data_IF_389261141088
#
_entry.id   IF_389261141088
#
_cell.length_a   1.000
_cell.length_b   1.000
_cell.length_c   1.000
_cell.angle_alpha   90.00
_cell.angle_beta   90.00
_cell.angle_gamma   90.00
#
_symmetry.space_group_name_H-M   'P 1'
#
loop_
_entity.id
_entity.type
_entity.pdbx_description
1 polymer ?
#
# COMPACT_ATOMS: atom_id res chain seq x y z
N UNK A 1 -16.19 25.66 -2.36
CA UNK A 1 -15.43 24.58 -1.81
C UNK A 1 -15.11 25.23 -0.10
N UNK A 2 -15.21 24.47 0.96
CA UNK A 2 -14.77 24.98 2.08
C UNK A 2 -13.05 25.24 2.29
N UNK A 3 -12.25 26.00 2.17
CA UNK A 3 -10.80 26.26 2.13
C UNK A 3 -10.31 25.06 2.87
N UNK A 4 -11.07 24.53 3.87
CA UNK A 4 -10.60 22.80 5.03
C UNK A 4 -10.24 21.89 3.60
N UNK A 5 -11.69 22.06 2.87
CA UNK A 5 -11.38 20.77 2.25
C UNK A 5 -10.31 20.85 0.90
N UNK A 6 -10.07 21.78 0.59
CA UNK A 6 -9.20 21.87 -0.30
C UNK A 6 -7.56 21.34 0.44
N UNK A 7 -7.44 22.26 1.88
CA UNK A 7 -6.39 21.76 2.71
C UNK A 7 -6.17 20.42 2.44
N UNK A 8 -7.18 20.06 3.24
CA UNK A 8 -6.95 18.18 3.29
C UNK A 8 -6.79 17.60 2.21
N UNK A 9 -7.09 17.68 0.77
CA UNK A 9 -7.01 17.09 -0.12
C UNK A 9 -5.88 17.55 -0.69
N UNK A 10 -5.16 18.77 -0.29
CA UNK A 10 -3.27 19.17 -0.13
C UNK A 10 -2.94 18.38 0.29
N UNK A 11 -2.92 18.59 1.50
CA UNK A 11 -1.87 17.53 2.36
C UNK A 11 -1.98 15.81 1.88
N UNK A 12 -2.99 15.39 1.55
CA UNK A 12 -3.32 13.95 1.60
C UNK A 12 -2.39 13.54 0.23
N UNK A 13 -2.60 14.66 -1.06
CA UNK A 13 -2.33 14.68 -2.26
C UNK A 13 -0.62 14.68 -2.14
N UNK A 14 -0.17 15.58 -0.75
CA UNK A 14 1.22 15.77 -0.66
C UNK A 14 1.59 14.64 -0.28
N UNK A 15 1.44 14.09 1.09
CA UNK A 15 2.03 12.86 1.47
C UNK A 15 1.73 11.97 0.92
N UNK A 16 0.44 11.63 -0.39
CA UNK A 16 0.71 10.34 -1.10
C UNK A 16 2.16 10.41 -1.71
N UNK A 17 2.95 11.09 -1.87
CA UNK A 17 4.38 11.45 -2.30
C UNK A 17 5.56 10.61 -1.52
N UNK A 18 4.99 10.19 -0.56
CA UNK A 18 5.42 9.21 0.56
C UNK A 18 4.74 7.70 0.35
N UNK A 19 5.64 6.97 0.44
CA UNK A 19 5.11 5.00 0.53
C UNK A 19 4.59 4.90 1.88
N UNK A 20 5.26 5.63 2.65
CA UNK A 20 5.09 5.37 4.21
C UNK A 20 3.57 5.88 4.49
N UNK A 21 3.17 6.76 4.22
CA UNK A 21 1.81 7.01 4.13
C UNK A 21 0.97 6.51 3.12
N UNK A 22 1.28 6.44 2.00
CA UNK A 22 0.65 5.77 0.73
C UNK A 22 0.02 4.83 1.15
N UNK A 23 1.03 3.59 1.64
CA UNK A 23 0.74 2.07 2.44
C UNK A 23 0.25 1.95 3.69
N UNK A 24 0.32 2.93 4.24
CA UNK A 24 0.03 3.11 6.11
C UNK A 24 -1.78 2.90 6.10
N UNK A 25 -1.78 1.55 7.09
CA UNK A 25 -3.45 1.70 7.90
C UNK A 25 -3.57 2.84 8.69
N UNK A 26 -2.92 3.60 8.97
CA UNK A 26 -2.71 4.64 9.95
C UNK A 26 -2.77 6.23 8.90
N UNK A 27 -3.56 6.06 7.43
CA UNK A 27 -3.38 7.36 7.04
C UNK A 27 -4.37 8.34 7.51
N UNK A 28 -5.15 8.43 8.76
CA UNK A 28 -5.95 9.14 8.69
C UNK A 28 -4.75 9.75 10.34
N UNK A 29 -4.32 9.27 11.20
CA UNK A 29 -3.15 9.94 11.76
C UNK A 29 -2.33 10.52 11.36
N UNK A 30 -1.54 9.92 10.38
CA UNK A 30 -0.23 10.80 9.97
C UNK A 30 -1.08 11.62 9.00
N UNK A 31 -2.35 11.71 8.31
CA UNK A 31 -2.56 13.06 8.16
C UNK A 31 -2.89 14.33 8.51
N UNK A 32 -3.60 13.76 10.16
CA UNK A 32 -3.73 14.66 11.13
C UNK A 32 -2.49 15.33 11.52
N UNK A 33 -1.29 14.33 11.70
CA UNK A 33 -0.01 15.01 12.24
C UNK A 33 0.30 15.64 10.93
N UNK A 34 0.23 15.75 10.11
CA UNK A 34 1.03 16.87 8.80
C UNK A 34 -0.40 18.32 9.09
N UNK A 35 -1.34 17.61 9.74
CA UNK A 35 -2.01 19.23 10.07
C UNK A 35 -1.96 19.40 11.34
N UNK A 36 -0.66 19.06 12.09
CA UNK A 36 -0.47 19.79 13.12
C UNK A 36 -0.14 21.50 13.83
N UNK A 37 -0.84 21.88 14.60
CA UNK A 37 -0.75 23.74 14.72
C UNK A 37 -2.01 24.01 13.81
N UNK A 38 -3.32 23.75 13.73
CA UNK A 38 -4.10 24.14 13.38
C UNK A 38 -5.08 23.77 14.25
N UNK A 39 -5.58 25.02 15.17
CA UNK A 39 -6.60 25.25 16.44
C UNK A 39 -7.33 24.26 16.53
N UNK A 40 -7.74 23.89 15.11
CA UNK A 40 -9.07 22.89 15.33
C UNK A 40 -8.95 21.49 15.76
N UNK A 41 -7.45 21.05 15.25
CA UNK A 41 -7.19 19.94 15.16
C UNK A 41 -6.30 19.65 16.53
N UNK A 42 -5.86 20.30 16.79
CA UNK A 42 -5.55 20.35 18.21
C UNK A 42 -6.65 20.55 19.51
N UNK A 43 -7.68 21.56 19.17
CA UNK A 43 -9.08 21.18 19.75
C UNK A 43 -9.82 19.73 20.17
N UNK A 44 -9.20 19.18 18.74
CA UNK A 44 -10.32 17.77 18.69
C UNK A 44 -9.49 16.73 19.24
N UNK A 45 -8.01 16.98 19.32
CA UNK A 45 -7.73 16.01 19.52
C UNK A 45 -7.60 16.24 21.58
N UNK A 46 -7.38 16.68 22.26
CA UNK A 46 -8.15 17.34 23.83
C UNK A 46 -9.17 17.22 23.94
N UNK A 47 -10.43 17.13 22.97
CA UNK A 47 -12.27 17.32 23.61
C UNK A 47 -12.13 15.59 23.58
N UNK A 48 -13.29 15.22 24.85
CA UNK A 48 -13.27 14.22 24.92
C UNK A 48 -15.01 13.71 24.48
N UNK A 49 -15.28 12.20 24.45
CA UNK A 49 -16.51 11.97 24.29
C UNK A 49 -17.72 12.75 23.28
N UNK A 50 -18.75 13.37 24.29
CA UNK A 50 -19.75 14.51 23.88
C UNK A 50 -19.19 15.66 23.51
N UNK A 51 -18.60 16.12 23.87
CA UNK A 51 -17.63 17.39 23.44
C UNK A 51 -17.32 17.40 21.95
N UNK A 52 -16.76 16.53 21.50
CA UNK A 52 -16.25 15.88 19.98
C UNK A 52 -17.23 15.67 19.08
N UNK A 53 -18.56 15.29 19.11
CA UNK A 53 -20.09 14.84 18.76
C UNK A 53 -20.40 16.33 18.66
N UNK A 54 -20.50 17.45 20.12
CA UNK A 54 -21.14 18.87 19.76
C UNK A 54 -20.22 19.66 19.13
N UNK A 55 -19.17 19.39 18.80
CA UNK A 55 -18.10 20.03 17.95
C UNK A 55 -18.18 19.96 16.50
N UNK A 56 -18.76 18.24 16.62
CA UNK A 56 -18.79 18.00 14.72
C UNK A 56 -20.24 18.35 14.43
N UNK A 57 -21.04 18.56 14.97
CA UNK A 57 -22.61 19.45 14.91
C UNK A 57 -22.91 20.31 14.43
N UNK A 58 -21.98 21.28 14.97
CA UNK A 58 -21.51 22.92 14.25
C UNK A 58 -20.72 23.10 13.14
N UNK A 59 -19.71 22.09 12.89
CA UNK A 59 -18.26 22.77 12.05
C UNK A 59 -18.29 21.62 11.15
N UNK A 60 -18.41 21.70 9.58
CA UNK A 60 -17.76 21.13 8.61
C UNK A 60 -16.69 20.43 8.75
N UNK A 61 -15.50 21.62 8.92
CA UNK A 61 -14.24 20.88 9.24
C UNK A 61 -13.95 20.29 10.46
N UNK A 62 -14.57 20.56 11.70
CA UNK A 62 -14.43 19.59 12.94
C UNK A 62 -15.23 18.54 12.80
N UNK A 63 -15.82 18.28 12.25
CA UNK A 63 -16.62 16.93 11.60
C UNK A 63 -16.00 16.03 10.59
N UNK A 64 -15.25 16.46 9.43
CA UNK A 64 -13.98 15.80 9.18
C UNK A 64 -12.99 15.21 9.83
N UNK A 65 -12.35 15.89 10.27
CA UNK A 65 -11.20 15.62 11.41
C UNK A 65 -11.98 14.62 12.81
N UNK A 66 -12.65 15.18 12.98
CA UNK A 66 -13.34 13.75 13.91
C UNK A 66 -13.52 12.83 13.48
N UNK A 67 -14.23 12.17 12.30
CA UNK A 67 -14.02 11.21 10.86
C UNK A 67 -12.74 10.76 10.99
N UNK A 68 -11.54 11.24 10.46
CA UNK A 68 -10.33 11.32 10.88
C UNK A 68 -9.79 10.72 12.10
N UNK A 69 -10.40 10.81 13.13
CA UNK A 69 -9.64 10.50 14.77
C UNK A 69 -10.59 9.12 15.30
N UNK A 70 -11.71 9.20 15.10
CA UNK A 70 -12.67 8.02 15.47
C UNK A 70 -14.20 7.58 14.56
N UNK A 71 -13.67 6.14 14.85
CA UNK A 71 -14.99 5.39 14.13
C UNK A 71 -16.18 5.32 14.52
N UNK A 72 -16.47 6.57 15.88
CA UNK A 72 -17.65 6.64 16.45
C UNK A 72 -18.64 7.55 16.07
N UNK A 73 -18.48 8.47 14.91
CA UNK A 73 -19.39 8.47 14.25
C UNK A 73 -20.50 7.37 13.42
N UNK A 74 -21.33 7.97 13.49
CA UNK A 74 -22.69 7.44 12.70
C UNK A 74 -22.21 6.10 11.69
N UNK A 75 -21.85 4.66 11.69
CA UNK A 75 -21.09 4.06 11.11
C UNK A 75 -21.40 3.86 9.28
N UNK A 76 -22.06 4.50 9.17
CA UNK A 76 -22.70 4.99 7.40
C UNK A 76 -21.91 5.90 6.66
N UNK A 77 -21.47 6.60 7.85
CA UNK A 77 -20.65 7.58 6.61
C UNK A 77 -18.70 7.79 7.60
N UNK A 78 -17.80 7.26 6.36
CA UNK A 78 -16.49 7.32 6.72
C UNK A 78 -15.79 8.36 5.60
N UNK A 79 -14.58 8.55 6.19
CA UNK A 79 -13.74 9.24 4.90
C UNK A 79 -12.68 8.44 4.30
N UNK A 80 -13.07 8.04 3.13
CA UNK A 80 -12.12 7.23 1.98
C UNK A 80 -10.95 8.29 1.11
N UNK A 81 -9.64 7.25 1.68
CA UNK A 81 -8.50 8.41 1.59
C UNK A 81 -7.11 6.95 0.92
N UNK A 82 -7.39 7.07 -0.62
CA UNK A 82 -7.20 6.40 -1.32
C UNK A 82 -6.14 7.34 -2.36
N UNK A 83 -5.57 6.92 -3.74
CA UNK A 83 -4.38 7.38 -3.86
C UNK A 83 -4.72 8.71 -4.91
N UNK A 84 -5.72 8.69 -5.45
CA UNK A 84 -5.83 9.77 -6.01
C UNK A 84 -7.30 10.72 -5.82
N UNK A 85 -8.23 9.98 -4.74
CA UNK A 85 -9.17 10.74 -4.31
C UNK A 85 -9.22 10.80 -3.02
N UNK A 86 -9.58 11.94 -2.35
CA UNK A 86 -10.85 11.81 -0.93
C UNK A 86 -12.18 11.80 -1.47
N UNK A 87 -12.31 11.07 -1.01
CA UNK A 87 -14.39 10.86 -1.04
C UNK A 87 -14.63 10.96 0.46
N UNK A 88 -16.10 10.54 0.57
CA UNK A 88 -16.76 10.36 1.84
C UNK A 88 -17.24 8.75 1.25
N UNK A 89 -16.97 7.88 2.00
CA UNK A 89 -18.20 6.47 1.90
C UNK A 89 -19.10 6.15 2.60
N UNK A 90 -20.57 6.44 1.90
CA UNK A 90 -21.69 6.27 2.73
C UNK A 90 -21.63 4.56 2.57
N UNK A 91 -21.66 3.82 4.08
CA UNK A 91 -21.75 2.50 3.96
C UNK A 91 -23.48 1.75 4.44
N UNK A 92 -23.66 0.93 3.47
CA UNK A 92 -24.76 0.28 3.64
C UNK A 92 -24.98 -0.90 4.81
N UNK A 93 -24.74 -0.89 5.59
CA UNK A 93 -24.92 -1.98 6.63
C UNK A 93 -26.25 -2.38 6.92
N UNK A 94 -27.36 -1.69 6.57
CA UNK A 94 -28.79 -2.05 6.55
C UNK A 94 -29.64 -2.44 5.90
N UNK A 95 -30.37 -3.05 5.96
CA UNK A 95 -31.55 -3.33 4.61
C UNK A 95 -32.55 -1.82 4.74
N UNK A 96 -32.87 -1.34 3.28
CA UNK A 96 -33.67 -0.93 2.97
C UNK A 96 -34.35 0.65 2.76
N UNK A 97 -35.41 0.56 4.17
CA UNK A 97 -35.78 2.22 4.91
C UNK A 97 -35.00 2.69 6.12
N UNK A 98 -34.14 2.14 6.32
CA UNK A 98 -33.29 2.93 7.55
C UNK A 98 -31.92 3.52 6.85
N UNK A 99 -31.66 3.50 5.51
CA UNK A 99 -30.71 3.61 4.59
C UNK A 99 -31.02 4.93 4.35
N UNK A 100 -32.00 5.54 4.08
CA UNK A 100 -32.75 6.48 3.37
C UNK A 100 -32.71 7.50 4.99
N UNK A 101 -33.20 7.31 6.04
CA UNK A 101 -33.10 7.93 6.99
C UNK A 101 -32.03 8.48 7.21
N UNK A 102 -30.51 7.01 7.34
CA UNK A 102 -29.42 8.05 7.97
C UNK A 102 -28.71 8.51 6.84
N UNK A 103 -29.36 8.45 5.53
CA UNK A 103 -28.33 9.68 4.26
C UNK A 103 -29.43 10.60 5.08
N UNK A 104 -30.73 11.07 5.34
CA UNK A 104 -31.47 11.91 5.68
C UNK A 104 -30.54 12.95 6.75
N UNK A 105 -30.08 12.04 7.56
CA UNK A 105 -29.30 12.37 9.18
C UNK A 105 -28.08 12.91 8.52
N UNK A 106 -27.00 12.64 7.33
CA UNK A 106 -25.89 12.89 6.69
C UNK A 106 -25.81 14.04 5.25
N UNK A 107 -27.07 14.16 4.88
CA UNK A 107 -26.93 14.71 3.11
C UNK A 107 -26.16 16.06 3.30
N UNK A 108 -27.33 16.79 4.75
CA UNK A 108 -26.62 18.56 4.66
C UNK A 108 -25.16 18.74 4.66
N UNK A 109 -23.99 17.24 5.73
CA UNK A 109 -23.09 17.64 6.07
C UNK A 109 -22.14 17.46 4.49
N UNK A 110 -22.64 16.18 3.50
CA UNK A 110 -21.94 16.00 2.50
C UNK A 110 -22.03 16.80 1.54
N UNK A 111 -23.22 17.71 1.10
CA UNK A 111 -23.32 18.46 0.66
C UNK A 111 -22.50 20.09 1.09
N UNK A 112 -22.25 20.16 2.32
CA UNK A 112 -21.81 21.51 2.71
C UNK A 112 -20.25 21.09 2.84
N UNK A 113 -19.53 19.84 2.91
CA UNK A 113 -17.93 19.60 2.77
C UNK A 113 -17.85 19.87 1.48
N UNK A 114 -18.66 19.43 0.22
CA UNK A 114 -17.97 19.33 -1.55
C UNK A 114 -17.50 18.60 -1.49
N UNK A 115 -16.96 17.52 -0.81
CA UNK A 115 -16.53 16.39 -0.91
C UNK A 115 -17.39 14.91 -1.96
N UNK A 116 -17.00 14.63 -2.66
CA UNK A 116 -17.29 13.77 -3.86
C UNK A 116 -18.03 12.23 -2.93
N UNK A 117 -18.67 11.79 -3.12
CA UNK A 117 -19.64 10.30 -2.29
C UNK A 117 -19.11 9.17 -2.87
N UNK A 118 -18.55 8.07 -2.26
CA UNK A 118 -18.63 6.94 -3.02
C UNK A 118 -19.78 6.57 -2.09
N UNK A 119 -20.51 5.33 -2.89
CA UNK A 119 -21.61 4.26 -2.10
C UNK A 119 -20.68 2.96 -2.06
N UNK A 120 -20.80 2.34 -0.36
CA UNK A 120 -20.56 0.89 -0.18
C UNK A 120 -21.64 0.12 0.20
N UNK A 121 -21.97 -0.58 -0.58
CA UNK A 121 -23.01 -1.64 -0.16
C UNK A 121 -23.50 -3.00 -1.37
N UNK A 122 -24.60 -3.81 -1.19
CA UNK A 122 -25.07 -5.04 -2.01
C UNK A 122 -26.02 -4.31 -2.93
N UNK A 123 -26.38 -5.14 -3.67
CA UNK A 123 -27.24 -4.56 -4.74
C UNK A 123 -28.46 -3.56 -4.58
N UNK A 124 -29.65 -3.85 -3.38
CA UNK A 124 -29.89 -3.25 -3.31
C UNK A 124 -30.04 -1.85 -2.61
N UNK A 125 -28.58 -1.93 -2.06
CA UNK A 125 -28.62 -0.54 -1.41
C UNK A 125 -28.04 0.40 -2.59
N UNK A 126 -26.76 -0.07 -3.26
CA UNK A 126 -26.40 0.55 -4.61
C UNK A 126 -27.58 1.49 -5.30
N UNK A 127 -28.64 0.55 -5.92
CA UNK A 127 -29.36 1.25 -6.47
C UNK A 127 -30.24 2.13 -5.71
N UNK A 128 -30.84 1.42 -4.35
CA UNK A 128 -31.59 2.72 -3.78
C UNK A 128 -30.81 4.08 -3.89
N UNK A 129 -29.45 4.12 -3.24
CA UNK A 129 -28.60 4.91 -3.07
C UNK A 129 -28.26 6.04 -5.04
N UNK A 130 -28.33 4.92 -5.44
CA UNK A 130 -28.39 6.08 -7.13
C UNK A 130 -29.51 6.59 -7.64
N UNK A 131 -30.98 5.74 -6.68
CA UNK A 131 -31.96 7.11 -7.34
C UNK A 131 -32.45 8.26 -6.41
N UNK A 132 -31.13 8.45 -5.27
CA UNK A 132 -31.95 9.09 -4.17
C UNK A 132 -31.13 10.90 -4.13
N UNK A 133 -31.54 11.52 -2.90
CA UNK A 133 -30.60 13.20 -3.30
C UNK A 133 -29.59 13.04 -3.42
N UNK A 134 -28.30 11.58 -3.16
CA UNK A 134 -27.16 12.03 -3.43
C UNK A 134 -26.76 11.89 -4.84
N UNK A 135 -27.36 11.14 -5.61
CA UNK A 135 -27.38 11.14 -7.23
C UNK A 135 -26.16 11.90 -7.83
N UNK A 136 -26.46 13.20 -7.74
CA UNK A 136 -25.72 14.12 -8.24
C UNK A 136 -24.02 14.39 -7.71
N UNK A 137 -24.09 14.02 -6.77
CA UNK A 137 -22.84 14.23 -6.23
C UNK A 137 -22.35 12.94 -5.86
N UNK A 138 -22.90 11.47 -6.37
CA UNK A 138 -21.96 10.04 -5.95
C UNK A 138 -20.84 10.05 -7.49
N UNK A 139 -19.34 9.47 -7.11
CA UNK A 139 -18.46 9.55 -8.00
C UNK A 139 -17.94 8.00 -7.63
N UNK A 140 -18.04 7.32 -6.33
CA UNK A 140 -17.93 6.12 -6.29
C UNK A 140 -18.48 5.70 -5.98
N UNK A 141 -18.04 3.77 -6.14
CA UNK A 141 -18.84 2.74 -5.88
C UNK A 141 -18.47 1.71 -5.57
N UNK A 142 -18.86 1.15 -4.48
CA UNK A 142 -18.11 -0.27 -3.95
C UNK A 142 -19.05 -1.18 -3.48
N UNK A 143 -19.07 -1.98 -4.54
CA UNK A 143 -20.13 -3.51 -4.44
C UNK A 143 -19.65 -4.97 -3.20
N UNK A 144 -20.30 -5.41 -2.57
CA UNK A 144 -20.33 -6.43 -2.25
C UNK A 144 -19.58 -7.58 -3.36
N UNK A 145 -18.69 -7.99 -2.81
CA UNK A 145 -18.40 -9.71 -3.53
C UNK A 145 -19.37 -10.61 -4.25
N UNK A 146 -20.67 -10.41 -3.18
CA UNK A 146 -21.71 -11.30 -3.34
C UNK A 146 -22.79 -10.92 -4.95
N UNK A 147 -22.84 -9.28 -5.09
CA UNK A 147 -23.49 -8.78 -6.53
C UNK A 147 -22.14 -9.09 -7.89
N UNK A 148 -23.27 -10.00 -8.79
CA UNK A 148 -22.41 -10.93 -9.75
C UNK A 148 -22.70 -10.19 -11.33
N UNK A 149 -23.92 -9.11 -10.67
CA UNK A 149 -24.35 -8.63 -12.13
C UNK A 149 -24.50 -6.91 -11.70
N UNK A 150 -24.00 -5.92 -12.30
CA UNK A 150 -23.67 -4.81 -12.33
C UNK A 150 -25.05 -4.06 -12.27
N UNK A 151 -25.21 -3.37 -11.08
CA UNK A 151 -26.60 -2.56 -10.62
C UNK A 151 -26.79 -1.01 -10.87
N UNK A 152 -25.58 -0.88 -11.58
CA UNK A 152 -25.59 0.76 -11.79
C UNK A 152 -26.44 0.97 -12.82
N UNK A 153 -26.88 2.19 -13.08
CA UNK A 153 -27.46 3.05 -14.50
C UNK A 153 -26.14 3.33 -15.08
N UNK A 154 -26.09 3.29 -16.70
CA UNK A 154 -25.10 3.53 -17.78
C UNK A 154 -24.96 4.98 -17.54
N UNK A 155 -26.28 5.87 -17.16
CA UNK A 155 -25.97 7.56 -16.88
C UNK A 155 -24.91 7.56 -15.57
N UNK A 156 -24.47 7.13 -14.66
CA UNK A 156 -24.50 7.22 -13.52
C UNK A 156 -22.51 6.58 -13.49
N UNK A 157 -22.56 4.86 -14.45
CA UNK A 157 -21.15 4.89 -14.87
C UNK A 157 -20.51 5.77 -15.23
N UNK A 158 -20.95 6.54 -16.67
CA UNK A 158 -19.88 7.56 -17.22
C UNK A 158 -19.78 8.52 -16.21
N UNK A 159 -20.24 8.77 -14.93
CA UNK A 159 -19.55 9.35 -13.95
C UNK A 159 -18.99 9.25 -13.20
N UNK A 160 -18.73 8.33 -12.74
CA UNK A 160 -17.93 7.51 -11.36
C UNK A 160 -16.63 7.67 -12.25
N UNK A 161 -16.17 8.41 -11.24
CA UNK A 161 -14.39 8.34 -11.15
C UNK A 161 -14.05 7.04 -10.58
N UNK A 162 -14.30 6.47 -9.44
CA UNK A 162 -14.09 5.32 -8.61
C UNK A 162 -14.94 4.42 -8.70
N UNK A 163 -14.66 2.73 -9.12
CA UNK A 163 -15.31 1.59 -9.16
C UNK A 163 -14.75 0.45 -8.38
N UNK A 164 -14.95 -0.14 -7.21
CA UNK A 164 -14.51 -1.35 -6.91
C UNK A 164 -15.69 -2.63 -7.11
N UNK A 165 -15.39 -3.64 -7.60
CA UNK A 165 -16.77 -4.86 -7.66
C UNK A 165 -15.90 -6.28 -7.83
N UNK A 166 -16.83 -7.25 -7.56
CA UNK A 166 -16.26 -8.73 -8.70
C UNK A 166 -15.66 -8.29 -9.92
N UNK A 167 -15.42 -9.07 -10.45
CA UNK A 167 -15.10 -9.69 -12.22
C UNK A 167 -16.33 -9.32 -12.77
N UNK A 168 -16.92 -10.37 -12.53
CA UNK A 168 -18.49 -10.79 -12.61
C UNK A 168 -19.37 -9.79 -13.01
N UNK A 169 -19.91 -9.06 -11.76
CA UNK A 169 -20.10 -7.54 -11.86
C UNK A 169 -19.77 -6.27 -12.90
N UNK A 170 -18.38 -6.47 -13.07
CA UNK A 170 -17.41 -5.36 -14.04
C UNK A 170 -17.92 -6.29 -15.41
N UNK A 171 -17.84 -7.67 -15.66
CA UNK A 171 -18.09 -8.08 -17.28
C UNK A 171 -19.06 -7.57 -17.58
N UNK A 172 -20.24 -7.57 -16.70
CA UNK A 172 -22.03 -6.85 -16.91
C UNK A 172 -22.19 -5.95 -16.75
N UNK A 173 -21.05 -4.86 -16.77
CA UNK A 173 -21.63 -3.67 -17.44
C UNK A 173 -22.32 -3.23 -18.13
N UNK A 174 -23.52 -2.44 -18.65
CA UNK A 174 -24.46 -2.41 -19.60
C UNK A 174 -23.83 -0.75 -20.47
N UNK A 175 -23.00 -0.38 -19.73
CA UNK A 175 -22.19 0.72 -20.44
C UNK A 175 -20.70 0.41 -21.40
N UNK A 176 -20.12 1.00 -22.74
CA UNK A 176 -19.58 0.75 -23.25
C UNK A 176 -17.91 1.09 -22.39
N UNK A 177 -17.10 0.40 -21.90
CA UNK A 177 -15.94 1.06 -20.58
C UNK A 177 -14.99 1.98 -21.60
N UNK A 178 -15.20 2.39 -23.00
CA UNK A 178 -14.64 2.96 -23.54
C UNK A 178 -15.05 4.67 -23.30
N UNK A 179 -16.15 4.82 -22.98
CA UNK A 179 -16.72 5.94 -22.95
C UNK A 179 -16.58 6.30 -21.32
N UNK A 180 -15.94 5.46 -20.09
CA UNK A 180 -15.60 5.70 -18.88
C UNK A 180 -14.52 6.92 -18.79
N UNK A 181 -14.62 8.11 -19.33
CA UNK A 181 -13.64 8.90 -19.09
C UNK A 181 -13.61 9.54 -17.74
N UNK A 182 -14.21 9.34 -17.07
CA UNK A 182 -13.77 10.23 -15.65
C UNK A 182 -13.32 8.98 -14.63
N UNK A 183 -13.39 7.47 -14.89
CA UNK A 183 -12.99 6.90 -13.85
C UNK A 183 -11.32 6.81 -14.25
N UNK A 184 -11.06 6.78 -12.50
CA UNK A 184 -9.73 7.08 -12.84
C UNK A 184 -8.52 5.66 -11.44
N UNK A 185 -10.10 5.10 -10.57
CA UNK A 185 -9.56 3.89 -9.92
C UNK A 185 -10.57 3.27 -10.03
N UNK A 186 -9.82 2.05 -10.36
CA UNK A 186 -10.90 0.37 -10.29
C UNK A 186 -10.33 -0.36 -9.91
N UNK A 187 -10.97 -1.12 -8.70
CA UNK A 187 -10.89 -2.08 -7.89
C UNK A 187 -11.10 -3.26 -8.61
N UNK A 188 -10.55 -4.33 -9.12
CA UNK A 188 -12.02 -5.88 -9.54
C UNK A 188 -11.19 -6.78 -8.97
N UNK A 189 -12.25 -7.24 -7.58
CA UNK A 189 -12.10 -8.75 -6.86
C UNK A 189 -12.75 -9.85 -8.13
N UNK A 190 -11.81 -11.03 -7.87
CA UNK A 190 -11.99 -12.13 -8.84
C UNK A 190 -12.30 -11.70 -10.13
N UNK A 191 -11.03 -11.61 -10.99
CA UNK A 191 -11.34 -10.60 -12.23
C UNK A 191 -10.84 -12.32 -13.09
N UNK A 192 -12.03 -12.06 -14.08
CA UNK A 192 -12.48 -13.16 -14.86
C UNK A 192 -11.89 -12.66 -16.41
N UNK A 193 -11.37 -13.32 -17.36
CA UNK A 193 -10.80 -12.69 -18.54
C UNK A 193 -11.86 -12.03 -19.14
N UNK A 194 -13.16 -12.36 -19.06
CA UNK A 194 -14.19 -11.28 -19.74
C UNK A 194 -14.29 -9.65 -19.27
N UNK A 195 -14.08 -9.93 -17.69
CA UNK A 195 -13.79 -8.37 -17.19
C UNK A 195 -12.26 -7.72 -17.72
N UNK A 196 -11.01 -8.24 -17.74
CA UNK A 196 -10.11 -8.35 -18.56
C UNK A 196 -10.01 -7.11 -19.81
N UNK A 197 -10.71 -7.89 -19.86
CA UNK A 197 -10.96 -7.56 -22.10
C UNK A 197 -11.76 -6.03 -21.54
N UNK A 198 -12.73 -6.11 -21.13
CA UNK A 198 -13.56 -4.88 -20.54
C UNK A 198 -12.52 -3.82 -20.19
N UNK A 199 -11.44 -4.40 -19.24
CA UNK A 199 -10.60 -3.46 -18.64
C UNK A 199 -9.38 -2.82 -19.55
N UNK A 200 -8.85 -3.19 -20.50
CA UNK A 200 -8.39 -2.85 -21.06
C UNK A 200 -8.95 -1.66 -21.91
N UNK A 201 -10.06 -1.53 -22.04
CA UNK A 201 -10.94 -0.37 -23.16
C UNK A 201 -10.98 0.36 -22.53
N UNK A 202 -10.83 0.68 -20.64
CA UNK A 202 -10.82 1.95 -20.03
C UNK A 202 -9.67 3.19 -20.37
N UNK A 203 -9.98 3.74 -21.12
CA UNK A 203 -9.55 5.17 -20.89
C UNK A 203 -8.03 5.89 -20.10
N UNK A 204 -8.71 5.97 -19.25
CA UNK A 204 -7.97 6.99 -17.99
C UNK A 204 -7.81 6.75 -17.07
N UNK A 205 -7.40 5.43 -17.06
CA UNK A 205 -7.10 5.08 -15.20
C UNK A 205 -5.88 5.52 -14.83
N UNK A 206 -5.67 5.70 -13.22
CA UNK A 206 -4.27 6.30 -12.39
C UNK A 206 -3.89 5.36 -11.77
N UNK A 207 -5.10 4.38 -11.20
CA UNK A 207 -5.10 3.30 -10.18
C UNK A 207 -5.99 2.23 -10.31
N UNK A 208 -4.88 1.63 -10.57
CA UNK A 208 -5.71 0.03 -11.10
C UNK A 208 -5.52 -1.29 -10.01
N UNK A 209 -6.14 -2.06 -9.37
CA UNK A 209 -6.00 -2.79 -8.64
C UNK A 209 -6.85 -3.99 -8.88
N UNK A 210 -5.97 -5.28 -9.30
CA UNK A 210 -6.47 -6.62 -10.16
C UNK A 210 -6.14 -7.67 -8.78
N UNK A 211 -7.15 -8.33 -8.22
CA UNK A 211 -7.31 -9.21 -7.70
C UNK A 211 -7.88 -10.77 -8.21
N UNK A 212 -7.65 -11.55 -8.43
CA UNK A 212 -7.73 -12.54 -9.21
C UNK A 212 -7.90 -14.60 -7.74
N UNK A 213 -8.63 -14.84 -7.49
CA UNK A 213 -9.12 -16.37 -6.17
C UNK A 213 -7.66 -16.81 -5.91
N UNK A 214 -7.22 -16.21 -4.54
CA UNK A 214 -6.41 -17.22 -3.44
C UNK A 214 -6.87 -18.41 -3.54
N UNK A 215 -5.88 -19.31 -4.46
CA UNK A 215 -6.24 -21.18 -4.28
C UNK A 215 -6.07 -21.15 -2.75
N UNK A 216 -6.77 -20.65 -1.40
CA UNK A 216 -7.03 -21.14 0.00
C UNK A 216 -7.88 -22.46 -0.15
N UNK A 217 -8.03 -23.17 -0.55
CA UNK A 217 -8.19 -24.71 -0.06
C UNK A 217 -9.08 -24.49 1.56
N UNK A 218 -11.02 -24.38 1.43
CA UNK A 218 -10.90 -24.63 2.73
C UNK A 218 -10.48 -25.89 3.38
N UNK A 219 -9.36 -26.02 4.69
CA UNK A 219 -9.41 -26.43 5.39
C UNK A 219 -11.21 -27.10 6.07
N UNK A 220 -11.62 -28.02 5.51
CA UNK A 220 -13.05 -28.23 5.99
C UNK A 220 -14.04 -28.63 4.97
N UNK A 221 -14.74 -29.26 4.93
CA UNK A 221 -15.58 -30.04 3.96
C UNK A 221 -15.59 -30.23 2.42
N UNK A 222 -15.53 -31.70 2.31
CA UNK A 222 -16.23 -32.43 1.44
C UNK A 222 -17.46 -32.05 0.57
N UNK A 223 -17.57 -31.74 -0.65
CA UNK A 223 -18.03 -31.96 -1.79
C UNK A 223 -18.97 -30.28 -2.16
N UNK A 224 -18.21 -29.48 -2.44
CA UNK A 224 -18.28 -28.37 -3.98
C UNK A 224 -17.01 -28.89 -4.46
N UNK A 225 -17.71 -30.04 -5.61
CA UNK A 225 -16.93 -29.94 -6.68
C UNK A 225 -17.06 -28.74 -7.67
N UNK A 226 -16.37 -27.19 -7.33
CA UNK A 226 -16.39 -26.22 -8.06
C UNK A 226 -15.38 -26.61 -9.79
N UNK A 227 -15.75 -26.42 -10.84
CA UNK A 227 -15.43 -27.23 -11.80
C UNK A 227 -14.22 -26.61 -12.28
N UNK A 228 -13.17 -27.64 -12.23
CA UNK A 228 -12.22 -27.05 -12.58
C UNK A 228 -11.78 -26.11 -13.82
N UNK A 229 -12.21 -25.78 -14.65
CA UNK A 229 -12.39 -25.56 -16.18
C UNK A 229 -13.00 -24.45 -15.87
N UNK A 230 -13.70 -23.55 -15.04
CA UNK A 230 -14.23 -22.63 -15.10
C UNK A 230 -13.28 -21.65 -14.30
N UNK A 231 -12.25 -21.98 -13.31
CA UNK A 231 -11.20 -20.67 -12.98
C UNK A 231 -10.05 -20.68 -13.55
N UNK A 232 -10.64 -19.88 -14.52
CA UNK A 232 -9.34 -19.43 -15.79
C UNK A 232 -9.50 -17.93 -14.72
N UNK A 233 -8.09 -17.94 -13.97
CA UNK A 233 -7.97 -16.89 -13.72
C UNK A 233 -7.46 -15.65 -14.73
N UNK A 234 -6.76 -14.62 -14.04
CA UNK A 234 -5.92 -13.66 -14.96
C UNK A 234 -4.70 -14.43 -15.20
N UNK A 235 -4.10 -15.15 -16.27
CA UNK A 235 -2.60 -15.53 -15.90
C UNK A 235 -1.59 -14.55 -16.66
N UNK A 236 -1.85 -14.08 -17.47
CA UNK A 236 -1.32 -12.74 -18.32
C UNK A 236 -2.03 -11.63 -18.52
N UNK A 237 -0.98 -10.66 -17.57
CA UNK A 237 -1.67 -9.04 -18.20
C UNK A 237 -0.50 -8.62 -19.20
N UNK A 238 -0.63 -7.77 -20.17
CA UNK A 238 -0.16 -7.50 -21.23
C UNK A 238 -0.57 -5.68 -21.38
N UNK A 239 0.47 -4.91 -21.01
CA UNK A 239 0.16 -3.07 -20.74
C UNK A 239 -0.32 -2.74 -22.14
N UNK A 240 0.03 -2.85 -23.41
CA UNK A 240 0.12 -2.94 -24.56
C UNK A 240 -1.20 -2.95 -25.34
N UNK A 241 -2.22 -3.72 -24.41
CA UNK A 241 -3.28 -3.97 -24.48
C UNK A 241 -4.53 -2.72 -23.90
N UNK A 242 -3.70 -2.24 -22.83
CA UNK A 242 -4.41 -1.54 -21.88
C UNK A 242 -4.30 0.43 -22.58
N UNK A 243 -5.56 0.20 -22.88
CA UNK A 243 -5.48 1.63 -23.67
C UNK A 243 -5.39 2.74 -22.38
N UNK A 244 -5.66 2.91 -21.13
CA UNK A 244 -5.26 3.37 -20.04
C UNK A 244 -3.40 3.23 -19.28
N UNK A 245 -2.71 2.48 -20.12
CA UNK A 245 -1.37 2.35 -19.89
C UNK A 245 -0.65 3.50 -19.71
N UNK A 246 -0.52 4.68 -20.56
CA UNK A 246 0.16 5.83 -20.19
C UNK A 246 -0.33 6.66 -19.64
N UNK A 247 -1.52 6.47 -18.87
CA UNK A 247 -2.17 7.52 -17.00
C UNK A 247 -1.56 6.55 -16.43
N UNK A 248 -1.57 5.47 -15.95
CA UNK A 248 -1.42 4.51 -15.41
C UNK A 248 -0.36 5.00 -14.08
N UNK A 249 -0.74 4.95 -13.04
CA UNK A 249 0.21 5.52 -12.02
C UNK A 249 0.78 4.30 -10.94
N UNK A 250 -0.55 3.72 -10.75
CA UNK A 250 -0.37 2.81 -9.70
C UNK A 250 -1.30 1.33 -10.26
N UNK A 251 -0.40 0.23 -10.12
CA UNK A 251 -0.64 -0.89 -10.10
C UNK A 251 -0.80 -1.96 -8.89
N UNK A 252 -1.91 -2.75 -8.47
CA UNK A 252 -1.81 -3.51 -8.19
C UNK A 252 -2.49 -4.79 -8.93
N UNK A 253 -1.38 -5.85 -8.53
CA UNK A 253 -1.78 -7.67 -8.99
C UNK A 253 -1.59 -7.97 -7.89
N UNK A 254 -3.40 -8.91 -7.61
CA UNK A 254 -3.12 -9.99 -6.39
C UNK A 254 -3.79 -11.43 -7.23
N UNK A 255 -2.70 -12.27 -7.91
CA UNK A 255 -3.95 -13.72 -8.44
C UNK A 255 -2.41 -14.64 -8.80
N UNK A 256 -2.61 -16.09 -8.00
CA UNK A 256 -2.00 -16.84 -7.65
C UNK A 256 -1.95 -17.74 -9.04
N UNK A 257 -2.69 -17.34 -10.36
CA UNK A 257 -2.64 -17.62 -11.40
C UNK A 257 -1.60 -16.94 -12.45
N UNK A 258 -1.12 -15.38 -11.92
CA UNK A 258 -0.40 -14.90 -12.72
C UNK A 258 0.88 -15.42 -12.90
N UNK A 259 1.36 -15.72 -13.84
CA UNK A 259 2.69 -15.87 -14.68
C UNK A 259 3.41 -14.78 -15.17
N UNK A 260 2.68 -13.85 -15.99
CA UNK A 260 3.29 -13.31 -17.07
C UNK A 260 2.84 -11.46 -16.93
N UNK A 261 3.60 -10.39 -16.57
CA UNK A 261 3.31 -9.45 -17.06
C UNK A 261 4.45 -8.74 -17.93
N UNK A 262 3.71 -7.67 -19.25
CA UNK A 262 4.62 -7.35 -20.59
C UNK A 262 3.80 -5.83 -20.60
N UNK A 263 4.65 -5.21 -21.14
CA UNK A 263 4.33 -3.74 -22.08
C UNK A 263 4.60 -2.66 -21.05
N UNK A 264 5.01 -2.65 -19.71
CA UNK A 264 5.41 -1.24 -18.88
C UNK A 264 6.19 -0.21 -19.96
N UNK A 265 6.90 -0.85 -21.06
CA UNK A 265 7.65 0.49 -22.16
C UNK A 265 7.01 1.52 -22.72
N UNK A 266 5.36 1.49 -22.70
CA UNK A 266 4.45 1.78 -22.89
C UNK A 266 3.77 3.14 -22.03
N UNK A 267 3.98 2.31 -20.09
CA UNK A 267 3.40 2.98 -18.95
C UNK A 267 4.53 4.27 -18.52
N UNK A 268 4.04 5.37 -19.40
CA UNK A 268 4.68 6.85 -19.03
C UNK A 268 4.44 7.42 -18.13
N UNK A 269 3.63 7.09 -16.98
CA UNK A 269 3.44 7.65 -15.83
C UNK A 269 3.50 6.57 -14.20
N UNK A 270 4.00 5.33 -14.36
CA UNK A 270 3.87 4.26 -13.60
C UNK A 270 5.10 4.70 -12.46
N UNK A 271 3.98 4.85 -11.48
CA UNK A 271 5.01 5.11 -10.31
C UNK A 271 5.20 4.45 -9.33
N UNK A 272 4.07 3.30 -9.00
CA UNK A 272 4.28 2.22 -8.20
C UNK A 272 3.89 0.67 -8.32
N UNK A 273 4.51 0.01 -8.53
CA UNK A 273 4.05 -1.42 -8.70
C UNK A 273 3.94 -2.35 -7.14
N UNK A 274 2.56 -2.83 -7.19
CA UNK A 274 2.37 -3.71 -5.92
C UNK A 274 2.06 -4.91 -6.40
N UNK A 275 2.83 -6.26 -5.97
CA UNK A 275 2.80 -7.59 -6.23
C UNK A 275 2.54 -8.65 -5.54
N UNK A 276 1.07 -9.09 -4.83
CA UNK A 276 0.75 -10.19 -3.87
C UNK A 276 0.85 -11.39 -4.42
N UNK A 277 0.99 -12.34 -3.51
CA UNK A 277 0.41 -13.73 -3.45
C UNK A 277 0.38 -14.15 -5.09
N UNK A 278 1.49 -13.64 -5.95
CA UNK A 278 1.98 -14.32 -7.62
C UNK A 278 3.26 -15.31 -7.22
N UNK A 279 2.35 -16.14 -7.00
CA UNK A 279 3.81 -17.55 -6.97
C UNK A 279 4.57 -17.89 -8.56
N UNK A 280 3.70 -18.10 -9.31
CA UNK A 280 3.93 -17.98 -10.70
C UNK A 280 4.59 -16.95 -11.68
N UNK A 281 4.83 -16.23 -10.99
CA UNK A 281 5.22 -14.87 -11.43
C UNK A 281 6.73 -14.81 -11.39
N UNK A 282 7.41 -15.43 -11.91
CA UNK A 282 8.68 -15.73 -12.42
C UNK A 282 10.11 -14.52 -12.14
N UNK A 283 9.38 -13.50 -13.13
CA UNK A 283 10.22 -12.49 -13.86
C UNK A 283 9.72 -11.38 -13.86
N UNK A 284 10.42 -10.42 -13.34
CA UNK A 284 10.03 -8.96 -13.57
C UNK A 284 10.81 -8.21 -14.84
N UNK A 285 11.50 -9.02 -16.36
CA UNK A 285 11.93 -8.42 -17.28
C UNK A 285 11.82 -7.02 -17.89
N UNK A 286 10.06 -7.21 -17.94
CA UNK A 286 9.32 -5.95 -18.63
C UNK A 286 9.42 -4.84 -17.81
N UNK A 287 9.62 -4.80 -16.41
CA UNK A 287 9.74 -3.52 -15.54
C UNK A 287 11.17 -2.72 -15.62
N UNK A 288 11.89 -3.45 -16.64
CA UNK A 288 13.30 -2.78 -17.23
C UNK A 288 13.06 -1.39 -17.86
N UNK A 289 11.90 -1.41 -18.36
CA UNK A 289 11.38 -0.20 -19.00
C UNK A 289 10.46 0.92 -18.90
N UNK A 290 9.99 0.32 -17.41
CA UNK A 290 9.22 1.56 -16.56
C UNK A 290 10.07 2.57 -15.56
N UNK A 291 10.41 3.73 -16.95
CA UNK A 291 11.60 4.29 -16.32
C UNK A 291 11.40 5.59 -15.59
N UNK A 292 9.79 5.65 -15.14
CA UNK A 292 9.28 6.52 -13.83
C UNK A 292 8.87 5.39 -12.51
N UNK A 293 9.43 4.52 -12.26
CA UNK A 293 8.95 3.56 -11.16
C UNK A 293 9.56 3.86 -10.11
N UNK A 294 9.11 4.65 -8.79
CA UNK A 294 9.58 4.93 -7.89
C UNK A 294 9.27 3.73 -7.15
N UNK A 295 8.53 3.08 -6.81
CA UNK A 295 8.42 2.06 -5.87
C UNK A 295 7.96 0.68 -6.28
N UNK A 296 8.09 -0.50 -5.86
CA UNK A 296 7.88 -1.78 -5.99
C UNK A 296 7.88 -2.67 -4.62
N UNK A 297 6.77 -3.06 -4.56
CA UNK A 297 6.29 -4.08 -3.08
C UNK A 297 6.13 -5.10 -3.74
N UNK A 298 6.52 -5.86 -3.65
CA UNK A 298 6.18 -7.87 -3.99
C UNK A 298 6.15 -8.48 -2.79
N UNK A 299 5.26 -9.49 -2.31
CA UNK A 299 4.75 -10.32 -1.69
C UNK A 299 4.59 -11.78 -1.95
N UNK A 300 4.92 -12.61 -1.04
CA UNK A 300 4.40 -13.91 -1.72
C UNK A 300 4.66 -14.38 -3.01
N UNK A 301 6.25 -14.18 -3.66
CA UNK A 301 6.29 -14.10 -5.19
C UNK A 301 7.36 -15.20 -5.48
N UNK A 302 7.32 -15.60 -6.95
CA UNK A 302 8.12 -16.61 -7.02
C UNK A 302 9.70 -15.96 -7.79
N UNK A 303 9.26 -14.52 -7.94
CA UNK A 303 10.53 -13.42 -8.21
C UNK A 303 11.89 -13.76 -7.72
N UNK A 304 12.71 -14.52 -8.63
CA UNK A 304 14.33 -14.98 -8.48
C UNK A 304 15.05 -13.88 -8.71
N UNK A 305 14.76 -12.97 -10.10
CA UNK A 305 15.83 -12.22 -10.41
C UNK A 305 15.57 -10.70 -10.59
N UNK A 306 16.15 -9.82 -9.72
CA UNK A 306 16.14 -8.33 -9.44
C UNK A 306 17.14 -7.69 -10.32
N UNK A 307 17.38 -8.12 -11.76
CA UNK A 307 18.14 -7.98 -12.60
C UNK A 307 17.77 -6.42 -13.49
N UNK A 308 16.38 -6.58 -13.58
CA UNK A 308 15.09 -5.64 -14.40
C UNK A 308 15.28 -4.32 -13.70
N UNK A 309 15.57 -4.33 -12.59
CA UNK A 309 14.82 -3.11 -11.15
C UNK A 309 16.44 -2.07 -11.71
N UNK A 310 17.87 -2.95 -12.26
CA UNK A 310 18.91 -1.89 -12.21
C UNK A 310 18.54 -0.79 -12.94
N UNK A 311 17.69 -1.34 -14.47
CA UNK A 311 17.46 -0.26 -15.29
C UNK A 311 16.10 0.63 -15.01
N UNK A 312 15.70 0.61 -13.64
CA UNK A 312 14.61 1.69 -13.01
C UNK A 312 15.14 3.13 -12.39
N UNK A 313 15.77 4.05 -13.44
CA UNK A 313 16.48 5.16 -12.65
C UNK A 313 16.28 5.97 -12.14
N UNK A 314 14.84 6.42 -11.78
CA UNK A 314 13.63 6.62 -10.55
C UNK A 314 13.11 5.72 -9.08
N UNK A 315 13.75 4.40 -9.42
CA UNK A 315 13.68 3.80 -7.91
C UNK A 315 14.03 3.93 -6.76
N UNK A 316 13.47 4.39 -6.06
CA UNK A 316 13.43 4.88 -4.77
C UNK A 316 13.78 3.71 -3.45
N UNK A 317 11.95 3.24 -3.64
CA UNK A 317 11.59 2.07 -2.40
C UNK A 317 11.78 0.70 -3.27
N UNK A 318 12.02 -0.12 -2.10
CA UNK A 318 12.29 -1.70 -2.84
C UNK A 318 11.37 -2.71 -1.58
N UNK A 319 10.41 -3.25 -1.78
CA UNK A 319 10.38 -4.43 -0.57
C UNK A 319 9.44 -5.71 -0.84
N UNK A 320 10.33 -6.44 -0.49
CA UNK A 320 10.27 -7.53 -1.02
C UNK A 320 9.92 -8.49 0.23
N UNK A 321 8.38 -9.15 0.45
CA UNK A 321 8.12 -9.27 1.81
C UNK A 321 8.04 -10.88 1.67
N UNK A 322 8.53 -12.00 2.26
CA UNK A 322 8.50 -13.28 2.19
C UNK A 322 8.88 -13.78 0.84
N UNK A 323 9.55 -13.35 0.01
CA UNK A 323 10.26 -13.64 -1.26
C UNK A 323 11.28 -14.71 -1.35
N UNK A 324 10.74 -16.01 -0.83
CA UNK A 324 12.33 -16.98 -0.81
C UNK A 324 13.07 -17.15 -1.78
N UNK A 325 12.51 -16.77 -2.76
CA UNK A 325 13.42 -17.01 -4.24
C UNK A 325 14.13 -15.95 -4.73
N UNK A 326 13.98 -14.89 -3.90
CA UNK A 326 15.75 -13.61 -4.10
C UNK A 326 16.22 -14.28 -3.26
N UNK A 327 17.47 -14.38 -3.66
CA UNK A 327 19.35 -14.90 -3.14
C UNK A 327 19.55 -13.79 -2.73
N UNK A 328 19.96 -12.55 -3.68
CA UNK A 328 20.79 -12.13 -4.17
C UNK A 328 20.23 -10.58 -4.60
N UNK A 329 20.98 -9.47 -3.74
CA UNK A 329 20.98 -8.06 -4.09
C UNK A 329 21.46 -7.35 -4.72
N UNK A 330 22.34 -7.99 -5.29
CA UNK A 330 23.42 -7.47 -6.14
C UNK A 330 23.28 -6.60 -7.77
N UNK A 331 22.25 -6.86 -8.01
CA UNK A 331 21.31 -6.41 -8.79
C UNK A 331 20.88 -4.62 -8.81
N UNK A 332 20.83 -4.24 -7.61
CA UNK A 332 20.77 -3.15 -6.91
C UNK A 332 21.66 -2.43 -6.56
N UNK A 333 23.43 -3.05 -6.73
CA UNK A 333 24.51 -2.38 -6.82
C UNK A 333 24.38 -0.79 -7.46
N UNK A 334 24.71 0.39 -6.89
CA UNK A 334 24.72 1.00 -7.49
C UNK A 334 23.71 2.15 -7.92
N UNK A 335 22.17 1.73 -7.47
CA UNK A 335 21.00 1.94 -7.92
C UNK A 335 20.67 3.80 -7.69
N UNK A 336 20.62 4.70 -8.33
CA UNK A 336 21.06 5.94 -8.05
C UNK A 336 20.27 6.94 -7.07
N UNK A 337 18.72 6.41 -7.20
CA UNK A 337 18.16 7.25 -6.19
C UNK A 337 17.67 5.58 -5.10
N UNK A 338 18.05 4.78 -4.84
CA UNK A 338 17.54 3.71 -4.38
C UNK A 338 17.39 4.31 -2.94
N UNK A 339 16.58 4.14 -1.87
CA UNK A 339 16.88 4.74 -0.44
C UNK A 339 16.24 3.90 0.61
N UNK A 340 15.31 2.82 0.30
CA UNK A 340 14.62 1.96 0.92
C UNK A 340 14.77 0.53 0.35
N UNK A 341 15.37 -0.48 0.78
CA UNK A 341 15.27 -2.02 0.84
C UNK A 341 14.65 -2.62 2.00
N UNK A 342 13.92 -3.20 1.94
CA UNK A 342 13.27 -4.21 2.43
C UNK A 342 12.78 -5.00 2.12
N UNK A 343 13.41 -6.61 2.90
CA UNK A 343 13.30 -7.47 1.99
C UNK A 343 13.24 -8.82 2.78
N UNK A 344 12.36 -8.69 4.05
CA UNK A 344 11.54 -9.38 5.26
C UNK A 344 11.35 -10.59 4.39
N UNK A 345 11.99 -11.59 5.43
CA UNK A 345 11.51 -13.26 5.54
C UNK A 345 11.76 -13.55 4.18
N UNK A 346 12.87 -12.67 3.18
CA UNK A 346 13.21 -13.56 1.93
C UNK A 346 14.39 -14.48 1.93
N UNK A 347 14.91 -15.09 0.84
CA UNK A 347 16.25 -15.95 1.01
C UNK A 347 17.09 -15.02 0.34
N UNK A 348 17.36 -13.83 1.21
CA UNK A 348 18.46 -13.49 0.63
C UNK A 348 19.70 -13.90 1.50
N UNK A 349 20.70 -14.01 0.93
CA UNK A 349 21.57 -14.72 1.76
C UNK A 349 23.28 -13.54 1.67
N UNK A 350 23.12 -12.25 1.39
CA UNK A 350 23.84 -10.99 1.39
C UNK A 350 23.50 -9.96 1.46
N UNK A 351 24.31 -8.72 1.44
CA UNK A 351 23.41 -7.63 0.86
C UNK A 351 24.62 -6.96 0.25
N UNK A 352 25.20 -7.62 -0.42
CA UNK A 352 26.86 -7.17 -1.43
C UNK A 352 26.00 -5.83 -2.49
N UNK A 353 26.91 -5.24 -3.32
CA UNK A 353 26.35 -3.92 -3.18
C UNK A 353 25.22 -2.86 -3.34
N UNK A 354 24.88 -3.09 -2.15
CA UNK A 354 23.77 -2.27 -1.33
C UNK A 354 24.95 -1.06 -0.80
N UNK A 355 25.90 -0.99 -0.37
CA UNK A 355 27.37 0.26 -0.03
C UNK A 355 27.54 1.10 -1.14
N UNK A 356 27.38 0.34 -2.51
CA UNK A 356 27.47 1.67 -3.63
C UNK A 356 26.42 2.24 -3.95
N UNK A 357 25.38 2.19 -3.26
CA UNK A 357 24.08 2.87 -3.31
C UNK A 357 24.28 4.43 -2.75
N UNK A 358 24.01 5.66 -3.59
CA UNK A 358 24.31 6.75 -3.34
C UNK A 358 23.28 7.28 -2.09
N UNK A 359 22.34 6.57 -2.08
CA UNK A 359 21.04 7.34 -1.16
C UNK A 359 20.36 6.13 -0.28
N UNK A 360 20.64 5.23 -0.52
CA UNK A 360 20.22 4.10 0.86
C UNK A 360 20.71 4.71 1.97
N UNK A 361 19.46 4.60 2.57
CA UNK A 361 18.61 5.51 3.94
C UNK A 361 18.21 4.18 5.06
N UNK A 362 17.74 3.16 4.82
CA UNK A 362 17.12 2.35 5.62
C UNK A 362 17.03 0.69 4.73
N UNK A 363 17.77 -0.24 5.28
CA UNK A 363 17.76 -1.71 5.00
C UNK A 363 16.76 -2.20 6.15
N UNK A 364 15.69 -2.92 5.60
CA UNK A 364 15.48 -3.83 6.85
C UNK A 364 16.03 -5.20 5.90
N UNK A 365 16.34 -6.38 6.45
CA UNK A 365 16.67 -7.92 6.21
C UNK A 365 16.09 -8.79 7.65
N UNK A 366 15.11 -8.15 8.02
CA UNK A 366 14.38 -8.94 9.45
C UNK A 366 13.85 -10.56 8.51
N UNK A 367 14.07 -11.55 9.82
CA UNK A 367 13.84 -12.80 9.94
C UNK A 367 14.51 -13.31 8.25
N UNK A 368 15.55 -12.40 7.24
CA UNK A 368 16.54 -13.13 6.78
C UNK A 368 17.83 -14.36 7.75
N UNK A 369 16.79 -15.54 7.38
CA UNK A 369 17.79 -16.36 8.07
C UNK A 369 19.10 -16.93 7.44
N UNK A 370 19.30 -16.45 6.00
CA UNK A 370 20.46 -16.81 5.35
C UNK A 370 21.47 -15.73 5.52
N UNK A 371 20.94 -14.39 5.54
CA UNK A 371 22.23 -13.33 6.09
C UNK A 371 23.04 -13.52 7.63
N UNK A 372 23.98 -13.47 7.00
CA UNK A 372 24.72 -14.05 8.16
C UNK A 372 25.85 -13.02 8.53
N UNK A 373 26.28 -11.97 7.23
CA UNK A 373 27.19 -11.14 7.63
C UNK A 373 27.03 -9.29 6.68
N UNK A 374 27.45 -8.58 7.51
CA UNK A 374 26.54 -7.01 7.06
C UNK A 374 27.79 -6.39 7.07
N UNK A 375 29.18 -6.73 6.70
CA UNK A 375 30.47 -6.40 6.30
C UNK A 375 30.34 -6.00 4.95
N UNK A 376 29.67 -6.14 3.65
CA UNK A 376 29.38 -5.53 2.65
C UNK A 376 28.52 -4.30 2.81
N UNK A 377 27.97 -3.83 3.90
CA UNK A 377 27.54 -1.90 4.22
C UNK A 377 28.93 -1.20 4.91
N UNK A 378 29.74 -1.87 4.97
CA UNK A 378 31.16 -0.61 5.28
C UNK A 378 30.99 0.20 4.63
N UNK A 379 31.09 1.38 5.49
CA UNK A 379 31.18 2.81 4.27
C UNK A 379 30.01 3.55 3.63
N UNK A 380 28.99 2.57 3.74
CA UNK A 380 27.70 2.86 2.99
C UNK A 380 26.66 4.58 3.58
N UNK A 381 27.18 5.61 2.47
CA UNK A 381 27.44 6.96 2.65
C UNK A 381 26.46 7.56 3.25
N UNK A 382 25.08 7.06 3.52
CA UNK A 382 23.98 7.99 3.79
C UNK A 382 23.54 6.30 4.55
N UNK A 383 23.70 5.23 4.75
CA UNK A 383 22.89 4.22 5.78
C UNK A 383 22.49 4.94 7.27
N UNK A 384 21.40 4.97 7.45
CA UNK A 384 20.91 5.38 8.71
C UNK A 384 19.97 4.45 9.75
N UNK A 385 19.54 3.37 9.15
CA UNK A 385 18.78 2.53 10.09
C UNK A 385 18.78 0.98 9.25
N UNK A 386 19.32 -0.01 10.23
CA UNK A 386 18.85 -1.57 9.53
C UNK A 386 18.58 -2.21 11.12
N UNK A 387 17.68 -2.96 9.76
CA UNK A 387 17.00 -3.83 10.92
C UNK A 387 17.23 -5.36 10.29
N UNK A 388 17.84 -6.24 11.46
CA UNK A 388 18.07 -7.22 10.94
C UNK A 388 17.99 -8.40 12.22
N UNK A 389 16.74 -8.03 12.74
CA UNK A 389 16.04 -8.57 13.72
C UNK A 389 15.74 -10.14 13.60
N UNK A 390 15.62 -11.07 14.06
CA UNK A 390 15.87 -12.75 13.80
C UNK A 390 16.69 -12.78 12.87
N UNK A 391 17.19 -12.69 11.66
CA UNK A 391 18.34 -13.27 11.03
C UNK A 391 19.81 -13.95 11.47
N UNK A 392 20.14 -15.02 11.01
CA UNK A 392 21.66 -14.92 11.15
C UNK A 392 23.18 -14.68 11.51
N UNK A 393 22.67 -12.84 11.46
CA UNK A 393 23.88 -11.97 11.19
C UNK A 393 24.64 -12.36 12.43
N UNK A 394 25.80 -12.40 12.16
CA UNK A 394 27.48 -12.46 12.92
C UNK A 394 28.15 -11.37 12.69
N UNK A 395 28.80 -11.73 12.01
CA UNK A 395 29.40 -10.29 10.69
C UNK A 395 28.59 -9.32 11.36
N UNK A 396 29.08 -8.02 12.13
CA UNK A 396 29.38 -6.52 12.04
C UNK A 396 30.47 -5.61 11.66
N UNK A 397 31.68 -6.63 11.02
CA UNK A 397 32.82 -5.64 10.64
C UNK A 397 32.42 -4.80 9.88
N UNK A 398 33.06 -2.82 9.84
CA UNK A 398 33.08 -2.34 8.76
C UNK A 398 31.49 -1.41 9.26
N UNK A 399 30.83 -2.07 9.66
CA UNK A 399 29.50 -1.10 10.18
C UNK A 399 29.57 0.16 10.69
N UNK A 400 30.66 0.61 11.76
CA UNK A 400 31.38 1.67 12.15
C UNK A 400 32.11 2.53 11.23
N UNK A 401 32.49 1.68 10.26
CA UNK A 401 32.90 3.25 9.22
C UNK A 401 31.40 3.82 8.56
N UNK A 402 30.17 3.48 8.86
CA UNK A 402 29.17 4.65 8.49
C UNK A 402 28.80 5.28 8.47
N UNK A 403 28.99 6.52 8.34
CA UNK A 403 28.96 8.10 8.61
C UNK A 403 27.67 8.37 9.05
N UNK A 404 26.37 8.00 8.86
CA UNK A 404 25.13 8.17 9.02
C UNK A 404 24.19 7.60 9.83
N UNK A 405 25.10 6.22 10.43
CA UNK A 405 24.29 5.27 10.61
C UNK A 405 23.93 5.88 12.20
N UNK A 406 22.37 5.54 12.26
CA UNK A 406 21.62 6.26 13.75
C UNK A 406 21.33 5.10 14.64
N UNK A 407 20.76 3.76 14.08
CA UNK A 407 19.75 2.77 14.40
C UNK A 407 20.44 1.66 13.59
N UNK A 408 20.49 0.13 14.86
CA UNK A 408 20.80 -0.65 14.32
C UNK A 408 19.77 -1.82 14.95
N UNK A 409 19.19 -2.62 14.44
CA UNK A 409 18.07 -3.66 15.29
C UNK A 409 19.00 -5.22 14.91
N UNK A 410 19.40 -5.49 16.21
CA UNK A 410 19.57 -6.94 15.94
C UNK A 410 19.13 -8.19 17.08
N UNK A 411 17.59 -7.86 17.20
CA UNK A 411 16.73 -8.42 18.11
C UNK A 411 16.72 -10.08 17.40
N UNK A 412 16.81 -10.77 18.79
CA UNK A 412 17.04 -12.29 18.22
C UNK A 412 18.08 -12.48 16.84
N UNK A 413 19.43 -12.08 16.77
CA UNK A 413 20.64 -12.47 16.40
C UNK A 413 21.53 -13.15 16.72
N UNK A 414 20.78 -13.97 17.34
CA UNK A 414 21.46 -15.15 18.40
C UNK A 414 22.88 -15.38 18.35
N UNK A 415 23.74 -15.37 16.79
CA UNK A 415 24.68 -15.42 16.50
C UNK A 415 25.76 -14.20 16.57
N UNK A 416 25.40 -13.47 16.81
CA UNK A 416 26.16 -12.36 17.30
C UNK A 416 26.40 -12.29 19.20
N UNK A 417 27.87 -12.10 18.82
CA UNK A 417 28.47 -12.36 20.36
C UNK A 417 29.69 -11.01 20.70
N UNK A 418 29.60 -9.89 19.17
CA UNK A 418 30.25 -8.77 19.64
C UNK A 418 29.84 -7.30 18.77
N UNK A 419 29.87 -6.39 19.37
CA UNK A 419 29.45 -5.12 19.14
C UNK A 419 30.33 -3.92 19.14
N UNK A 420 31.80 -4.46 19.54
CA UNK A 420 32.97 -3.92 19.19
C UNK A 420 33.13 -2.96 17.58
N UNK A 421 32.12 -3.57 16.55
CA UNK A 421 32.67 -2.96 15.03
C UNK A 421 31.49 -2.20 15.14
N UNK A 422 30.66 -1.72 15.71
CA UNK A 422 29.83 -0.45 15.86
C UNK A 422 30.12 0.59 16.47
N UNK A 423 31.29 0.48 17.11
CA UNK A 423 31.99 1.62 18.04
C UNK A 423 32.65 3.07 17.27
N UNK A 424 32.81 2.69 16.49
CA UNK A 424 33.11 3.73 15.32
C UNK A 424 32.53 4.40 14.51
N UNK A 425 30.92 4.42 14.86
CA UNK A 425 29.62 4.93 13.81
C UNK A 425 29.08 5.67 14.71
N UNK A 426 30.01 7.12 13.88
CA UNK A 426 29.58 8.34 14.25
C UNK A 426 28.42 9.12 15.16
N UNK A 427 27.42 8.78 14.33
CA UNK A 427 26.15 9.10 14.67
C UNK A 427 25.28 7.71 15.09
N UNK A 428 25.51 6.97 15.51
CA UNK A 428 24.94 5.54 16.34
C UNK A 428 24.46 6.37 17.36
N UNK A 429 23.17 5.90 17.44
CA UNK A 429 22.20 6.45 19.05
C UNK A 429 21.45 5.14 19.14
N UNK A 430 21.09 4.63 18.45
CA UNK A 430 20.05 3.10 19.71
C UNK A 430 20.86 1.85 18.90
N UNK A 431 21.28 1.30 19.72
CA UNK A 431 21.13 -0.43 19.19
C UNK A 431 20.30 -1.67 20.57
N UNK A 432 19.43 -2.20 19.40
CA UNK A 432 18.73 -3.10 19.76
C UNK A 432 18.75 -4.51 19.81
N UNK A 433 18.62 -4.90 21.02
CA UNK A 433 19.65 -6.33 21.08
C UNK A 433 19.01 -7.25 21.86
N UNK A 434 17.35 -7.17 21.36
CA UNK A 434 16.66 -8.06 22.34
C UNK A 434 16.94 -9.32 22.00
N UNK A 435 16.63 -11.00 23.37
CA UNK A 435 17.00 -11.72 23.50
C UNK A 435 18.21 -12.21 22.86
N UNK A 436 19.39 -11.57 22.72
CA UNK A 436 20.86 -11.89 22.61
C UNK A 436 21.19 -12.40 24.44
N UNK A 437 22.32 -13.30 24.42
CA UNK A 437 22.97 -13.82 25.24
C UNK A 437 24.02 -12.12 25.93
N UNK A 438 23.39 -11.33 27.19
CA UNK A 438 24.38 -10.29 27.17
C UNK A 438 25.27 -10.87 28.16
N UNK A 439 25.53 -12.27 28.78
CA UNK A 439 26.44 -12.68 29.24
C UNK A 439 27.88 -12.73 28.69
N UNK A 440 27.30 -13.22 27.47
CA UNK A 440 28.50 -13.80 26.16
C UNK A 440 28.96 -12.75 25.50
N UNK A 441 28.36 -11.19 25.61
CA UNK A 441 28.00 -10.37 24.47
C UNK A 441 29.26 -9.39 25.28
N UNK A 442 30.20 -9.35 23.79
CA UNK A 442 31.19 -8.13 24.29
C UNK A 442 30.71 -6.52 23.78
N UNK A 443 30.45 -5.73 24.71
CA UNK A 443 30.18 -4.52 24.40
C UNK A 443 31.57 -3.38 24.50
N UNK A 444 31.39 -2.53 23.74
CA UNK A 444 32.50 -1.55 23.86
C UNK A 444 32.01 -0.37 24.70
N UNK A 445 32.70 0.11 26.10
CA UNK A 445 32.18 1.60 26.89
C UNK A 445 31.73 2.43 26.28
N UNK A 446 31.90 2.88 24.93
CA UNK A 446 31.53 3.74 24.03
C UNK A 446 29.77 3.64 23.82
N UNK A 447 29.20 2.09 23.93
CA UNK A 447 27.89 1.71 23.32
C UNK A 447 26.91 1.71 24.33
N UNK A 448 27.47 1.66 25.96
CA UNK A 448 26.23 1.16 26.51
C UNK A 448 25.20 2.17 27.02
N UNK A 449 25.32 3.53 26.93
CA UNK A 449 24.31 4.31 27.10
C UNK A 449 23.38 4.07 25.74
N UNK A 450 23.67 3.54 24.51
CA UNK A 450 22.34 3.26 23.53
C UNK A 450 22.31 2.26 23.17
N UNK A 451 22.65 1.04 23.80
CA UNK A 451 22.19 -0.40 24.15
C UNK A 451 20.60 -0.59 24.57
N UNK A 452 19.75 -1.13 24.19
CA UNK A 452 18.45 -1.07 24.73
C UNK A 452 18.29 -2.45 24.57
N UNK A 453 18.38 -3.48 25.76
CA UNK A 453 18.07 -4.85 26.14
C UNK A 453 16.70 -5.56 26.18
N UNK A 454 15.74 -4.22 26.10
CA UNK A 454 14.54 -4.53 26.36
C UNK A 454 13.69 -3.41 25.76
N UNK A 455 12.24 -3.07 25.61
CA UNK A 455 11.63 -2.05 25.10
C UNK A 455 11.50 -1.40 25.93
N UNK A 456 12.17 0.22 25.61
CA UNK A 456 11.48 1.24 26.58
C UNK A 456 10.16 1.17 26.41
N UNK A 457 8.89 1.44 27.56
CA UNK A 457 7.90 0.80 27.30
C UNK A 457 7.24 2.11 26.87
#
# INVERSE_FOLDING_TARGET
MDIWTAELRRAHSWLLADDTYRNSAMKPQRLLGHLEGDAVVEMIKFARGNSRLTLAAVSPKVRLLAELLESRLPTTLRLLLDDATVMHELVSDAAGASLLQQLDAVAWWIEKCGIPVSVRGDQTAVTLLTSSRVRPIVRGVSLSLLVRACPIPADLLLRLERIDMCGEAFASLPADPSQMVQLRELYVSRCTSAALLRLYQLPSLTTLSIESKIGVEPVGNENVAENPQQNLGVDEIDMHLMTSARSLQHLRLSSSGLSMVSGFDCCESLATVTVVNCERLLSLSSLAHAVHLRSISISWSGVRDLGALAACPCLERITFDTCRAVESLTALAGAPRLREVDVFCSGVRDVNGLASCPYLETLCVTACRLVTDLSPLAGAPRLRIIDASFSAVSNLQGLGTCPSLEVVRLDACIAVHNLNPLADAPRLKYVFVRGLDHAALLYPSSLTPKIFPAAAG
#
